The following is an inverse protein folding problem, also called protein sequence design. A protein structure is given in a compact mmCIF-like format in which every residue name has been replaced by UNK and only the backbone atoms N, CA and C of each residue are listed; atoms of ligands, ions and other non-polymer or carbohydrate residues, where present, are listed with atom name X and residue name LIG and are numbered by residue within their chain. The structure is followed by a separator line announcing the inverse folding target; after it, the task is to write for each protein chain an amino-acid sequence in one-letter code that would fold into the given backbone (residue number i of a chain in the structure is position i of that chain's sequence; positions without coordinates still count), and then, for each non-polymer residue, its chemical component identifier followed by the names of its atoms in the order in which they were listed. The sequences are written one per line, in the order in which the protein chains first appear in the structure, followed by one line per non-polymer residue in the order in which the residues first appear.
data_IF_997854103173
#
_entry.id   IF_997854103173
#
_cell.length_a   1.000
_cell.length_b   1.000
_cell.length_c   1.000
_cell.angle_alpha   90.00
_cell.angle_beta   90.00
_cell.angle_gamma   90.00
#
_symmetry.space_group_name_H-M   'P 1'
#
loop_
_entity.id
_entity.type
_entity.pdbx_description
1 polymer ?
#
# COMPACT_ATOMS: atom_id res chain seq x y z
N UNK A 1 -9.26 -19.11 -21.19
CA UNK A 1 -8.20 -18.71 -20.26
C UNK A 1 -8.38 -18.90 -19.21
N UNK A 2 -8.21 -20.32 -18.36
CA UNK A 2 -7.95 -20.86 -17.24
C UNK A 2 -7.21 -20.22 -16.17
N UNK A 3 -7.92 -19.35 -15.28
CA UNK A 3 -6.97 -18.83 -13.96
C UNK A 3 -7.10 -19.69 -13.29
N UNK A 4 -6.71 -20.79 -13.33
CA UNK A 4 -6.49 -22.02 -12.05
C UNK A 4 -5.51 -21.63 -10.89
N UNK A 5 -6.18 -21.29 -9.85
CA UNK A 5 -5.88 -20.15 -8.88
C UNK A 5 -4.52 -21.38 -7.67
N UNK A 6 -3.90 -22.27 -8.69
CA UNK A 6 -2.93 -23.23 -8.28
C UNK A 6 -1.54 -22.58 -7.94
N UNK A 7 -1.46 -23.22 -6.15
CA UNK A 7 -0.01 -22.90 -6.27
C UNK A 7 0.84 -23.78 -5.97
N UNK A 8 1.23 -24.47 -6.88
CA UNK A 8 1.91 -25.48 -6.44
C UNK A 8 3.38 -25.47 -6.16
N UNK A 9 3.95 -24.46 -6.16
CA UNK A 9 5.30 -24.34 -5.70
C UNK A 9 5.15 -24.13 -4.24
N UNK A 10 5.97 -24.88 -3.01
CA UNK A 10 5.72 -24.47 -1.74
C UNK A 10 7.08 -24.37 -0.97
N UNK A 11 7.35 -23.44 -0.38
CA UNK A 11 8.73 -22.75 0.43
C UNK A 11 8.68 -23.69 1.81
N UNK A 12 9.69 -24.34 1.58
CA UNK A 12 9.89 -25.61 2.34
C UNK A 12 10.26 -24.59 4.18
N UNK A 13 11.20 -23.74 4.10
CA UNK A 13 11.07 -22.62 5.29
C UNK A 13 9.91 -22.28 5.93
N UNK A 14 8.98 -21.47 5.28
CA UNK A 14 8.02 -21.40 6.04
C UNK A 14 6.55 -21.65 5.25
N UNK A 15 6.45 -23.16 4.73
CA UNK A 15 5.28 -23.17 4.16
C UNK A 15 4.84 -22.26 3.16
N UNK A 16 4.55 -21.25 2.71
CA UNK A 16 4.27 -20.12 1.93
C UNK A 16 4.21 -20.67 0.28
N UNK A 17 3.05 -20.99 -0.32
CA UNK A 17 2.79 -21.28 -1.58
C UNK A 17 2.97 -20.40 -2.84
N UNK A 18 3.26 -20.34 -3.60
CA UNK A 18 3.66 -19.53 -5.31
C UNK A 18 2.86 -20.50 -6.56
N UNK A 19 2.75 -19.54 -7.66
CA UNK A 19 1.87 -19.79 -8.45
C UNK A 19 3.24 -20.51 -9.41
N UNK A 20 4.15 -19.91 -9.06
CA UNK A 20 5.54 -19.88 -10.22
C UNK A 20 6.68 -20.35 -9.24
N UNK A 21 8.01 -21.27 -10.68
CA UNK A 21 8.48 -21.44 -9.23
C UNK A 21 9.83 -20.49 -9.04
N UNK A 22 9.45 -19.67 -10.18
CA UNK A 22 10.57 -17.77 -10.67
C UNK A 22 10.27 -17.00 -9.14
N UNK A 23 8.76 -17.47 -8.61
CA UNK A 23 8.27 -16.59 -7.17
C UNK A 23 8.64 -17.31 -6.15
N UNK A 24 8.76 -18.17 -6.12
CA UNK A 24 9.45 -18.84 -4.81
C UNK A 24 10.68 -19.09 -4.74
N UNK A 25 11.62 -19.07 -5.86
CA UNK A 25 13.21 -18.83 -5.51
C UNK A 25 13.10 -17.14 -5.45
N UNK A 26 12.49 -16.40 -5.64
CA UNK A 26 12.63 -14.80 -5.40
C UNK A 26 12.19 -15.17 -3.82
N UNK A 27 11.46 -15.41 -3.23
CA UNK A 27 10.92 -15.84 -1.99
C UNK A 27 12.23 -16.08 -1.30
N UNK A 28 12.39 -17.01 -1.62
CA UNK A 28 13.74 -17.54 -0.98
C UNK A 28 14.93 -17.34 -0.72
N UNK A 29 15.11 -16.03 -1.11
CA UNK A 29 16.07 -14.66 -0.56
C UNK A 29 15.84 -13.98 0.49
N UNK A 30 14.44 -14.10 0.81
CA UNK A 30 13.68 -13.41 2.47
C UNK A 30 14.30 -13.93 3.04
N UNK A 31 14.57 -15.62 3.27
CA UNK A 31 15.38 -16.40 4.06
C UNK A 31 16.62 -16.11 4.41
N UNK A 32 17.18 -15.44 3.51
CA UNK A 32 19.05 -15.49 3.52
C UNK A 32 19.48 -13.86 3.95
N UNK A 33 18.49 -12.51 4.29
CA UNK A 33 18.99 -11.88 4.03
C UNK A 33 19.76 -10.87 3.65
N UNK A 34 20.42 -12.05 2.14
CA UNK A 34 20.89 -11.64 1.00
C UNK A 34 20.06 -10.19 0.35
N UNK A 35 20.63 -8.80 0.07
CA UNK A 35 20.23 -8.12 -0.47
C UNK A 35 20.95 -7.68 -1.87
N UNK A 36 21.14 -8.78 -2.81
CA UNK A 36 22.29 -8.21 -3.77
C UNK A 36 22.69 -6.65 -4.43
N UNK A 37 21.24 -5.79 -4.43
CA UNK A 37 21.47 -5.06 -4.96
C UNK A 37 21.76 -3.35 -3.79
N UNK A 38 22.64 -2.82 -3.99
CA UNK A 38 22.99 -1.56 -3.04
C UNK A 38 23.10 -0.17 -3.28
N UNK A 39 22.65 0.40 -2.75
CA UNK A 39 22.15 1.84 -2.92
C UNK A 39 23.75 2.68 -3.11
N UNK A 40 24.76 2.67 -4.40
CA UNK A 40 25.53 3.79 -4.00
C UNK A 40 25.76 4.68 -3.22
N UNK A 41 24.70 5.95 -3.08
CA UNK A 41 24.67 6.96 -2.03
C UNK A 41 24.29 7.17 -0.62
N UNK A 42 24.02 5.52 -0.39
CA UNK A 42 23.89 5.42 1.24
C UNK A 42 23.65 4.15 1.69
N UNK A 43 24.05 3.13 0.88
CA UNK A 43 24.59 1.77 1.11
C UNK A 43 23.90 0.61 1.38
N UNK A 44 22.51 1.36 1.39
CA UNK A 44 21.30 0.34 1.92
C UNK A 44 20.98 -0.62 0.84
N UNK A 45 20.63 -1.48 1.03
CA UNK A 45 20.44 -3.01 0.32
C UNK A 45 18.98 -3.22 0.22
N UNK A 46 18.96 -3.99 -1.13
CA UNK A 46 17.13 -4.12 -1.57
C UNK A 46 17.61 -5.42 -2.19
N UNK A 47 16.47 -6.20 -2.26
CA UNK A 47 16.27 -7.62 -2.44
C UNK A 47 16.09 -7.57 -4.27
N UNK A 48 15.77 -6.86 -5.07
CA UNK A 48 15.44 -6.33 -6.21
C UNK A 48 15.22 -4.81 -6.85
N UNK A 49 16.37 -4.80 -7.82
CA UNK A 49 16.89 -3.76 -8.94
C UNK A 49 15.83 -2.38 -9.31
N UNK A 50 14.53 -3.34 -8.97
CA UNK A 50 13.55 -2.22 -9.63
C UNK A 50 13.37 -1.54 -8.35
N UNK A 51 13.27 -2.24 -7.59
CA UNK A 51 12.90 -1.49 -5.68
C UNK A 51 14.26 -0.39 -5.38
N UNK A 52 15.44 -0.57 -5.73
CA UNK A 52 16.74 0.00 -5.98
C UNK A 52 16.57 1.36 -6.61
N UNK A 53 16.04 0.81 -8.32
CA UNK A 53 16.04 2.44 -8.36
C UNK A 53 14.78 3.45 -8.58
N UNK A 54 14.07 2.50 -7.85
CA UNK A 54 12.92 3.54 -7.08
C UNK A 54 13.47 4.89 -6.17
N UNK A 55 13.92 3.50 -4.78
CA UNK A 55 14.79 4.38 -4.01
C UNK A 55 15.70 5.51 -4.39
N UNK A 56 16.29 5.33 -5.81
CA UNK A 56 17.07 6.22 -5.83
C UNK A 56 16.15 7.65 -6.53
N UNK A 57 15.57 7.29 -6.65
CA UNK A 57 14.28 8.49 -6.64
C UNK A 57 14.74 9.55 -5.27
N UNK A 58 14.99 8.99 -4.16
CA UNK A 58 14.93 9.94 -3.04
C UNK A 58 15.74 10.89 -3.31
N UNK A 59 17.33 10.20 -3.38
CA UNK A 59 18.04 11.16 -3.69
C UNK A 59 18.41 12.41 -5.00
N UNK A 60 17.88 11.44 -6.02
CA UNK A 60 18.29 12.42 -7.09
C UNK A 60 16.56 13.40 -7.12
N UNK A 61 15.82 13.16 -6.09
CA UNK A 61 14.50 14.23 -6.41
C UNK A 61 13.83 14.09 -7.60
N UNK A 62 13.94 12.90 -8.65
CA UNK A 62 13.04 12.62 -9.36
C UNK A 62 11.53 12.26 -9.30
N UNK A 63 10.51 13.10 -9.85
CA UNK A 63 9.21 12.60 -9.43
C UNK A 63 8.53 12.31 -10.66
N UNK A 64 8.65 11.57 -11.19
CA UNK A 64 7.98 11.30 -12.77
C UNK A 64 6.34 11.26 -13.08
N UNK A 65 5.73 10.89 -11.64
CA UNK A 65 3.94 10.95 -11.80
C UNK A 65 3.29 12.02 -11.28
N UNK A 66 3.06 13.20 -12.18
CA UNK A 66 2.61 14.19 -12.57
C UNK A 66 1.24 14.13 -12.10
N UNK A 67 0.66 14.62 -11.03
CA UNK A 67 -1.24 15.05 -11.49
C UNK A 67 -1.36 16.32 -12.45
N UNK A 68 -2.01 15.83 -13.33
CA UNK A 68 -2.55 16.60 -14.40
C UNK A 68 -3.76 17.46 -13.70
N UNK A 69 -4.65 17.73 -12.27
CA UNK A 69 -5.57 18.54 -11.98
C UNK A 69 -4.63 19.73 -11.64
N UNK A 70 -2.92 19.45 -10.64
CA UNK A 70 -3.06 20.63 -10.27
C UNK A 70 -1.44 20.86 -10.44
N UNK A 71 -0.63 20.09 -10.85
CA UNK A 71 1.09 19.74 -11.48
C UNK A 71 1.70 19.39 -10.44
N UNK A 72 1.13 18.58 -9.08
CA UNK A 72 2.04 18.38 -8.19
C UNK A 72 2.12 16.99 -8.65
N UNK A 73 3.84 16.88 -8.44
CA UNK A 73 4.40 15.39 -8.69
C UNK A 73 4.85 14.70 -7.53
N UNK A 74 5.14 13.20 -7.91
CA UNK A 74 4.93 12.03 -6.99
C UNK A 74 6.48 11.37 -7.55
N UNK A 75 6.90 10.29 -6.85
CA UNK A 75 7.95 9.82 -6.93
C UNK A 75 7.51 8.26 -7.05
N UNK A 76 6.13 7.91 -7.11
CA UNK A 76 5.79 6.26 -6.67
C UNK A 76 4.38 6.82 -7.56
N UNK A 77 3.68 5.73 -8.06
CA UNK A 77 2.39 5.98 -8.85
C UNK A 77 1.55 5.73 -7.92
N UNK A 78 1.58 5.06 -6.80
CA UNK A 78 0.84 4.96 -5.95
C UNK A 78 0.30 5.98 -5.38
N UNK A 79 1.36 6.90 -4.84
CA UNK A 79 1.16 8.40 -4.12
C UNK A 79 0.34 9.30 -5.16
N UNK A 80 0.51 9.05 -6.33
CA UNK A 80 -0.18 10.21 -7.26
C UNK A 80 -1.61 9.53 -7.10
N UNK A 81 -2.07 8.50 -7.26
CA UNK A 81 -3.29 7.68 -6.83
C UNK A 81 -4.45 8.34 -5.94
N UNK A 82 -3.33 8.10 -4.64
CA UNK A 82 -3.64 8.34 -3.31
C UNK A 82 -4.31 9.78 -3.36
N UNK A 83 -3.45 10.43 -4.22
CA UNK A 83 -3.07 11.89 -3.94
C UNK A 83 -4.41 12.74 -5.05
N UNK A 84 -4.62 11.66 -5.99
CA UNK A 84 -5.94 11.95 -7.46
C UNK A 84 -7.24 11.68 -6.03
N UNK A 85 -7.41 11.02 -5.02
CA UNK A 85 -8.35 10.72 -4.44
C UNK A 85 -8.90 11.74 -3.45
N UNK A 86 -8.23 13.21 -3.15
CA UNK A 86 -8.33 14.63 -2.72
C UNK A 86 -9.51 15.36 -3.74
N UNK A 87 -8.67 15.27 -5.07
CA UNK A 87 -9.67 15.74 -5.87
C UNK A 87 -11.06 15.17 -6.17
N UNK A 88 -11.32 13.87 -6.19
CA UNK A 88 -12.51 13.16 -6.44
C UNK A 88 -13.41 13.23 -5.19
N UNK A 89 -12.89 13.57 -4.10
CA UNK A 89 -13.41 12.95 -2.70
C UNK A 89 -13.36 11.72 -2.41
N UNK A 90 -13.12 11.21 -2.98
CA UNK A 90 -13.02 9.38 -2.83
C UNK A 90 -12.72 8.97 -1.53
N UNK A 91 -13.41 8.00 -0.53
CA UNK A 91 -12.93 7.86 0.54
C UNK A 91 -13.51 6.35 0.45
N UNK A 92 -12.62 4.88 -0.26
CA UNK A 92 -12.95 3.85 -0.30
C UNK A 92 -13.16 2.69 0.89
N UNK A 93 -12.26 3.63 1.74
CA UNK A 93 -12.29 2.52 3.20
C UNK A 93 -12.75 3.21 4.53
N UNK A 94 -13.90 2.06 4.72
CA UNK A 94 -14.76 2.62 5.82
C UNK A 94 -14.32 1.80 6.78
N UNK A 95 -14.31 2.59 8.23
CA UNK A 95 -14.64 1.72 9.58
C UNK A 95 -15.29 1.30 9.83
N UNK A 96 -15.47 0.19 9.90
CA UNK A 96 -17.10 -0.81 10.33
C UNK A 96 -17.59 -0.43 11.47
N UNK A 97 -16.71 -0.08 12.18
CA UNK A 97 -17.34 0.20 13.71
C UNK A 97 -17.84 1.68 14.10
N UNK A 98 -17.57 2.74 13.39
CA UNK A 98 -17.81 4.22 13.30
C UNK A 98 -18.59 4.37 12.20
N UNK A 99 -18.54 4.16 10.75
CA UNK A 99 -19.04 4.17 9.95
C UNK A 99 -17.80 5.44 9.10
N UNK A 100 -16.62 5.58 9.37
CA UNK A 100 -16.40 6.61 8.89
C UNK A 100 -15.04 6.24 7.97
N UNK A 101 -15.17 6.93 6.62
CA UNK A 101 -14.53 6.87 5.55
C UNK A 101 -13.22 7.25 5.49
N UNK A 102 -12.06 6.78 5.21
CA UNK A 102 -11.06 7.40 4.66
C UNK A 102 -10.78 6.84 3.46
N UNK A 103 -9.43 7.89 2.72
CA UNK A 103 -9.23 7.42 1.47
C UNK A 103 -7.91 6.52 1.21
N UNK A 104 -7.14 6.04 2.29
CA UNK A 104 -6.01 5.52 2.34
C UNK A 104 -6.53 4.24 3.51
N UNK A 105 -6.14 3.09 2.92
CA UNK A 105 -6.51 1.80 3.92
C UNK A 105 -5.15 1.98 4.98
N UNK A 106 -4.03 2.15 4.87
CA UNK A 106 -3.51 2.42 6.36
C UNK A 106 -3.80 3.18 7.33
N UNK A 107 -4.97 4.80 6.61
CA UNK A 107 -5.62 5.25 7.85
C UNK A 107 -6.64 4.49 8.38
N UNK A 108 -7.36 4.24 7.88
CA UNK A 108 -8.16 2.98 8.69
C UNK A 108 -8.01 2.03 9.53
N UNK A 109 -6.62 1.48 9.11
CA UNK A 109 -6.44 0.46 9.98
C UNK A 109 -5.42 0.98 11.41
N UNK A 110 -5.01 1.96 10.93
CA UNK A 110 -4.21 2.96 12.14
C UNK A 110 -5.79 3.24 13.18
N UNK A 111 -6.41 3.84 12.71
CA UNK A 111 -7.79 4.21 13.45
C UNK A 111 -8.66 2.87 13.96
N UNK A 112 -8.66 2.09 13.27
CA UNK A 112 -9.11 0.72 14.09
C UNK A 112 -8.50 0.46 15.19
N UNK A 113 -7.33 1.06 15.32
CA UNK A 113 -6.48 0.59 16.87
C UNK A 113 -7.36 1.48 17.84
N UNK A 114 -7.95 2.43 17.13
CA UNK A 114 -8.32 3.37 18.79
C UNK A 114 -9.50 2.43 19.48
N UNK A 115 -10.31 1.92 18.53
CA UNK A 115 -11.29 0.84 19.28
C UNK A 115 -11.19 -0.26 19.56
N UNK A 116 -9.93 -1.05 19.37
CA UNK A 116 -9.32 -1.82 20.11
C UNK A 116 -8.84 -1.42 21.83
N UNK A 117 -7.96 -0.76 21.80
CA UNK A 117 -7.68 0.06 23.14
C UNK A 117 -8.49 1.02 23.60
N UNK A 118 -9.37 0.35 24.50
CA UNK A 118 -10.07 1.35 25.22
C UNK A 118 -9.69 2.64 26.01
N UNK A 119 -9.48 3.90 24.91
CA UNK A 119 -8.71 4.96 24.83
C UNK A 119 -9.67 5.94 25.12
N UNK A 120 -9.66 6.76 25.95
CA UNK A 120 -10.68 8.27 26.13
C UNK A 120 -10.90 8.80 25.19
N UNK A 121 -10.05 8.84 23.84
CA UNK A 121 -10.66 9.67 22.77
C UNK A 121 -11.37 9.02 21.86
N UNK A 122 -12.48 9.23 22.28
CA UNK A 122 -13.85 9.03 21.22
C UNK A 122 -13.64 9.12 20.19
N UNK A 123 -14.43 8.35 18.65
CA UNK A 123 -14.38 8.10 17.86
C UNK A 123 -15.39 8.93 17.39
N UNK A 124 -15.25 10.28 16.73
CA UNK A 124 -16.49 11.02 16.15
C UNK A 124 -17.78 10.32 14.99
N UNK A 125 -18.40 9.60 15.24
CA UNK A 125 -19.29 9.58 13.72
C UNK A 125 -19.56 10.53 13.09
N UNK A 126 -19.33 10.90 12.11
CA UNK A 126 -19.84 11.72 11.04
C UNK A 126 -20.23 10.59 10.40
N UNK A 127 -22.15 11.14 10.95
CA UNK A 127 -23.11 10.26 10.27
C UNK A 127 -23.34 10.25 8.73
N UNK A 128 -24.02 9.11 8.34
CA UNK A 128 -24.35 8.92 6.84
C UNK A 128 -25.80 9.95 7.15
N UNK A 129 -25.23 10.87 5.92
CA UNK A 129 -26.50 12.02 5.89
C UNK A 129 -27.57 10.32 4.51
N UNK A 130 -28.08 9.70 5.23
CA UNK A 130 -29.29 9.41 4.83
C UNK A 130 -29.89 10.32 4.11
N UNK A 131 -29.99 11.02 2.31
CA UNK A 131 -30.70 11.55 2.35
C UNK A 131 -32.21 10.81 1.97
N UNK A 132 -33.25 11.35 2.88
CA UNK A 132 -34.79 11.71 2.81
C UNK A 132 -34.63 12.06 1.28
N UNK A 133 -35.20 11.41 0.53
CA UNK A 133 -35.91 12.16 -0.93
C UNK A 133 -36.80 12.68 -0.35
N UNK A 134 -37.72 13.37 -1.36
CA UNK A 134 -38.94 14.34 -0.77
C UNK A 134 -40.05 13.83 -1.56
N UNK A 135 -40.77 13.26 -1.20
CA UNK A 135 -42.60 13.26 -1.66
C UNK A 135 -42.45 12.21 -2.59
#
# INVERSE_FOLDING_TARGET
MIHSGERPYECPRCGKRFQTSSNLHQHQWIHREERPFHCPDCGKGFKHNSTLIKHQRIHTGERPYECGECGMSFSHSFSLICHQRIHTKERPYECEQCGKSFSQRSHVIRHQKIHAEERPYKCGNVGRASTLGPS
#
